data_IF_187641242621
#
_entry.id   IF_187641242621
#
_cell.length_a   1.000
_cell.length_b   1.000
_cell.length_c   1.000
_cell.angle_alpha   90.00
_cell.angle_beta   90.00
_cell.angle_gamma   90.00
#
_symmetry.space_group_name_H-M   'P 1'
#
loop_
_entity.id
_entity.type
_entity.pdbx_description
1 polymer ?
#
# COMPACT_ATOMS: atom_id res chain seq x y z
N UNK A 1 -5.26 11.57 -8.01
CA UNK A 1 -5.24 10.39 -6.51
C UNK A 1 -3.74 10.11 -7.03
N UNK A 2 -2.94 10.66 -5.83
CA UNK A 2 -1.73 10.26 -6.30
C UNK A 2 -1.63 8.96 -4.74
N UNK A 3 -1.49 7.58 -5.43
CA UNK A 3 -1.40 5.98 -4.58
C UNK A 3 -0.31 5.64 -4.80
N UNK A 4 0.32 5.04 -3.93
CA UNK A 4 1.25 4.45 -4.03
C UNK A 4 1.46 3.15 -4.89
N UNK A 5 1.79 2.36 -5.63
CA UNK A 5 1.85 0.95 -6.26
C UNK A 5 2.15 -0.04 -5.33
N UNK A 6 1.17 -1.02 -5.13
CA UNK A 6 1.77 -2.34 -4.69
C UNK A 6 3.42 -2.52 -4.45
N UNK A 7 4.08 -3.03 -3.28
CA UNK A 7 5.40 -3.25 -3.38
C UNK A 7 5.63 -1.78 -3.31
N UNK A 8 5.35 -1.06 -3.14
CA UNK A 8 6.27 0.77 -2.79
C UNK A 8 5.97 0.71 -1.18
N UNK A 9 7.09 1.27 -0.85
CA UNK A 9 7.33 1.79 0.74
C UNK A 9 6.13 2.72 1.38
N UNK A 10 5.32 2.53 2.32
CA UNK A 10 4.13 3.52 2.85
C UNK A 10 3.96 3.89 4.29
N UNK A 11 5.21 3.03 4.84
CA UNK A 11 5.31 3.95 5.93
C UNK A 11 4.66 3.53 7.04
N UNK A 12 3.84 4.16 8.01
CA UNK A 12 3.33 3.81 8.88
C UNK A 12 1.81 5.00 8.76
N UNK A 13 1.46 5.37 7.87
CA UNK A 13 0.65 5.73 7.07
C UNK A 13 -0.76 4.44 6.40
N UNK A 14 -1.51 4.15 6.78
CA UNK A 14 -2.59 3.37 6.31
C UNK A 14 -3.03 4.21 5.60
N UNK A 15 -3.44 3.67 3.96
CA UNK A 15 -4.53 4.43 3.44
C UNK A 15 -4.00 4.91 1.85
N UNK A 16 -2.52 5.24 1.94
CA UNK A 16 -2.05 5.81 0.68
C UNK A 16 -1.79 4.56 -0.88
N UNK A 17 -2.19 3.58 -0.11
CA UNK A 17 -1.84 2.52 -1.00
C UNK A 17 -2.83 2.01 -2.18
N UNK A 18 -2.41 2.10 -3.36
CA UNK A 18 -3.48 1.92 -4.64
C UNK A 18 -4.31 0.36 -4.67
N UNK A 19 -5.39 0.50 -4.49
CA UNK A 19 -6.11 -1.06 -4.66
C UNK A 19 -5.18 -2.10 -3.49
N UNK A 20 -4.53 -1.64 -2.51
CA UNK A 20 -3.48 -2.44 -1.73
C UNK A 20 -3.84 -2.06 -0.02
N UNK A 21 -3.70 -2.88 0.72
CA UNK A 21 -3.28 -2.40 1.92
C UNK A 21 -2.05 -2.01 2.60
N UNK A 22 -1.15 -1.21 3.33
CA UNK A 22 -0.17 -0.88 3.81
C UNK A 22 0.03 -2.05 5.04
N UNK A 23 0.62 -3.29 4.87
CA UNK A 23 1.30 -3.75 5.79
C UNK A 23 2.61 -4.26 6.12
N UNK A 24 3.19 -4.05 6.96
CA UNK A 24 4.65 -3.78 7.23
C UNK A 24 5.61 -3.01 6.58
N UNK A 25 4.95 -1.95 6.20
CA UNK A 25 5.84 -0.84 6.03
C UNK A 25 5.53 -0.90 4.47
N UNK A 26 4.86 -1.62 3.43
CA UNK A 26 4.69 -1.79 2.40
C UNK A 26 3.67 -1.80 1.92
N UNK A 27 3.28 -1.26 0.60
CA UNK A 27 1.78 -1.47 0.01
C UNK A 27 1.43 -2.73 -0.42
N UNK A 28 0.73 -3.75 -0.19
CA UNK A 28 0.78 -5.42 -0.26
C UNK A 28 -0.90 -5.20 -1.20
N UNK A 29 -1.21 -5.58 -2.29
CA UNK A 29 -2.12 -6.13 -2.84
C UNK A 29 -3.05 -7.68 -2.54
N UNK A 30 -3.96 -7.63 -1.02
CA UNK A 30 -4.58 -8.70 -1.50
C UNK A 30 -5.59 -9.19 -2.28
N UNK A 31 -5.13 -9.46 -3.66
CA UNK A 31 -5.42 -10.44 -4.51
C UNK A 31 -5.27 -11.90 -4.22
N UNK A 32 -6.22 -12.30 -4.32
CA UNK A 32 -6.94 -13.89 -3.74
C UNK A 32 -7.17 -14.49 -5.52
#
# INVERSE_FOLDING_TARGET
DECFSPGTFCGTKPGLCCSARCFSFFCISLEF
#
